data_IF_411853427984
#
_entry.id   IF_411853427984
#
_cell.length_a   1.000
_cell.length_b   1.000
_cell.length_c   1.000
_cell.angle_alpha   90.00
_cell.angle_beta   90.00
_cell.angle_gamma   90.00
#
_symmetry.space_group_name_H-M   'P 1'
#
loop_
_entity.id
_entity.type
_entity.pdbx_description
1 polymer ?
#
# COMPACT_ATOMS: atom_id res chain seq x y z
N UNK A 1 -9.69 19.46 -22.06
CA UNK A 1 -8.55 19.23 -21.60
C UNK A 1 -8.81 19.79 -19.80
N UNK A 2 -8.58 19.09 -18.89
CA UNK A 2 -9.16 19.15 -17.50
C UNK A 2 -7.24 19.53 -17.22
N UNK A 3 -7.73 20.55 -16.36
CA UNK A 3 -6.19 21.30 -15.84
C UNK A 3 -6.15 20.49 -14.05
N UNK A 4 -5.33 19.53 -14.05
CA UNK A 4 -5.05 19.47 -12.60
C UNK A 4 -3.99 20.65 -12.13
N UNK A 5 -4.24 21.55 -11.44
CA UNK A 5 -4.02 22.58 -10.63
C UNK A 5 -3.57 21.61 -9.56
N UNK A 6 -2.34 21.39 -9.39
CA UNK A 6 -1.67 20.33 -8.10
C UNK A 6 -1.61 21.55 -6.80
N UNK A 7 -2.46 21.39 -5.88
CA UNK A 7 -2.65 22.69 -4.32
C UNK A 7 -1.08 22.43 -3.72
N UNK A 8 -0.41 23.20 -3.09
CA UNK A 8 0.88 23.31 -2.35
C UNK A 8 0.73 22.30 -1.54
N UNK A 9 1.56 21.22 -1.30
CA UNK A 9 2.16 20.68 0.10
C UNK A 9 0.97 20.33 1.31
N UNK A 10 0.58 19.45 0.58
CA UNK A 10 -0.05 18.24 1.79
C UNK A 10 0.05 16.79 0.85
N UNK A 11 0.65 15.59 2.05
CA UNK A 11 0.74 14.41 1.95
C UNK A 11 -0.26 13.89 0.95
N UNK A 12 -0.51 13.75 -0.08
CA UNK A 12 -1.90 13.08 -0.73
C UNK A 12 -2.11 11.72 -0.20
N UNK A 13 -3.63 11.31 0.12
CA UNK A 13 -3.96 10.45 0.31
C UNK A 13 -3.83 9.09 -0.31
N UNK A 14 -3.13 8.09 0.35
CA UNK A 14 -2.53 6.91 -0.81
C UNK A 14 -3.66 5.84 -0.51
N UNK A 15 -3.89 5.35 -1.45
CA UNK A 15 -4.89 4.44 -1.85
C UNK A 15 -4.42 2.74 -1.89
N UNK A 16 -4.33 2.35 -1.66
CA UNK A 16 -4.07 0.72 -1.64
C UNK A 16 -5.03 -0.61 -2.66
N UNK A 17 -4.56 -0.98 -3.79
CA UNK A 17 -5.70 -1.95 -4.14
C UNK A 17 -5.03 -3.17 -4.50
N UNK A 18 -5.19 -4.29 -3.53
CA UNK A 18 -4.70 -5.71 -3.83
C UNK A 18 -6.10 -6.55 -3.97
N UNK A 19 -5.53 -6.66 -5.43
CA UNK A 19 -6.52 -7.98 -6.50
C UNK A 19 -6.31 -9.40 -6.51
N UNK A 20 -6.95 -10.15 -6.49
CA UNK A 20 -6.68 -11.47 -6.55
C UNK A 20 -6.91 -11.96 -8.01
N UNK A 21 -5.81 -12.19 -8.42
CA UNK A 21 -5.46 -12.80 -9.66
C UNK A 21 -5.14 -14.30 -9.98
N UNK A 22 -4.88 -14.65 -8.83
CA UNK A 22 -4.76 -16.60 -8.82
C UNK A 22 -5.58 -17.22 -9.94
N UNK A 23 -5.49 -18.63 -10.26
CA UNK A 23 -5.81 -19.25 -11.34
C UNK A 23 -7.30 -19.67 -10.47
N UNK A 24 -8.42 -19.13 -11.18
CA UNK A 24 -9.94 -19.89 -10.35
C UNK A 24 -10.18 -21.43 -9.96
N UNK A 25 -10.77 -21.63 -8.88
CA UNK A 25 -11.51 -20.72 -8.46
C UNK A 25 -11.22 -20.34 -6.97
N UNK A 26 -9.55 -19.86 -6.96
CA UNK A 26 -9.10 -19.69 -6.02
C UNK A 26 -9.23 -18.29 -5.01
N UNK A 27 -9.23 -18.70 -3.99
CA UNK A 27 -9.60 -17.46 -3.00
C UNK A 27 -8.18 -17.13 -1.98
N UNK A 28 -8.12 -15.94 -1.94
CA UNK A 28 -6.93 -15.09 -1.81
C UNK A 28 -7.00 -14.64 -0.13
N UNK A 29 -6.79 -15.03 1.08
CA UNK A 29 -7.08 -14.56 2.23
C UNK A 29 -5.71 -13.58 2.15
N UNK A 30 -6.03 -12.74 2.73
CA UNK A 30 -5.06 -11.29 3.28
C UNK A 30 -5.09 -10.91 4.68
N UNK A 31 -4.06 -10.54 4.98
CA UNK A 31 -4.40 -9.79 6.46
C UNK A 31 -3.18 -8.98 6.74
N UNK A 32 -3.64 -7.11 6.97
CA UNK A 32 -3.08 -6.13 6.75
C UNK A 32 -3.45 -5.24 7.67
N UNK A 33 -1.76 -4.78 8.32
CA UNK A 33 -1.59 -4.06 9.12
C UNK A 33 -0.61 -3.02 9.20
N UNK A 34 -0.19 -1.61 10.05
CA UNK A 34 0.13 -1.44 10.05
C UNK A 34 0.91 -1.14 11.69
N UNK A 35 2.05 -0.56 12.00
CA UNK A 35 2.54 -0.55 13.51
C UNK A 35 1.63 -0.31 14.59
N UNK A 36 0.21 0.25 14.48
CA UNK A 36 -0.86 1.05 15.05
C UNK A 36 -1.83 0.80 15.06
N UNK A 37 -2.05 0.39 13.68
CA UNK A 37 -3.78 -0.41 13.04
C UNK A 37 -3.47 -1.77 12.59
N UNK A 38 -4.56 -2.71 13.35
CA UNK A 38 -4.91 -3.65 12.15
C UNK A 38 -6.12 -3.62 11.20
N UNK A 39 -6.10 -3.77 9.86
CA UNK A 39 -7.20 -3.90 8.95
C UNK A 39 -7.62 -5.09 9.11
N UNK A 40 -7.40 -5.96 9.55
CA UNK A 40 -7.99 -7.26 9.69
C UNK A 40 -7.45 -8.27 8.36
N UNK A 41 -8.04 -9.24 8.68
CA UNK A 41 -8.35 -10.45 7.60
C UNK A 41 -9.18 -10.63 6.99
N UNK A 42 -8.86 -10.78 5.49
CA UNK A 42 -10.19 -10.46 4.39
C UNK A 42 -9.53 -11.60 3.64
N UNK A 43 -10.67 -11.98 2.59
CA UNK A 43 -10.89 -13.36 1.95
C UNK A 43 -11.34 -12.29 0.68
N UNK A 44 -10.21 -12.72 -0.92
CA UNK A 44 -10.72 -12.08 -1.97
C UNK A 44 -10.63 -13.41 -2.60
N UNK A 45 -12.20 -13.44 -3.21
CA UNK A 45 -12.77 -14.46 -4.69
C UNK A 45 -11.40 -13.69 -5.84
N UNK A 46 -11.59 -15.07 -6.78
CA UNK A 46 -11.16 -14.49 -7.65
C UNK A 46 -11.79 -13.13 -8.46
N UNK A 47 -10.75 -12.56 -9.05
CA UNK A 47 -11.33 -11.34 -9.59
C UNK A 47 -11.88 -10.30 -8.15
N UNK A 48 -11.58 -10.50 -7.81
CA UNK A 48 -12.09 -9.14 -6.06
C UNK A 48 -10.98 -8.59 -5.81
N UNK A 49 -11.32 -7.36 -5.40
CA UNK A 49 -10.31 -6.24 -5.12
C UNK A 49 -10.64 -5.93 -3.50
N UNK A 50 -9.27 -5.83 -2.64
CA UNK A 50 -9.44 -5.27 -1.41
C UNK A 50 -8.68 -3.64 -1.58
N UNK A 51 -9.25 -3.15 -1.39
CA UNK A 51 -9.01 -1.27 -1.17
C UNK A 51 -8.97 -0.97 0.19
N UNK A 52 -7.67 -0.36 0.61
CA UNK A 52 -7.96 0.93 1.77
C UNK A 52 -7.09 2.06 1.62
N UNK A 53 -7.07 3.25 1.96
CA UNK A 53 -6.77 4.66 2.31
C UNK A 53 -6.16 4.77 3.71
N UNK A 54 -5.01 5.46 3.12
CA UNK A 54 -4.43 6.26 4.43
C UNK A 54 -3.92 7.62 4.77
N UNK A 55 -3.43 8.10 4.72
CA UNK A 55 -2.52 9.41 5.03
C UNK A 55 -1.24 9.23 5.45
N UNK A 56 -0.35 9.27 5.06
CA UNK A 56 1.01 9.12 5.50
C UNK A 56 1.49 9.98 6.35
N UNK A 57 2.10 9.89 7.27
CA UNK A 57 2.78 10.71 8.56
C UNK A 57 3.96 11.53 8.31
N UNK A 58 3.50 12.54 7.72
CA UNK A 58 4.98 13.24 7.10
C UNK A 58 5.56 13.72 8.32
N UNK A 59 5.68 13.48 9.62
CA UNK A 59 6.79 14.23 10.22
C UNK A 59 7.62 13.38 10.96
N UNK A 60 7.77 11.96 10.66
CA UNK A 60 8.44 10.58 11.04
C UNK A 60 8.48 9.75 9.65
N UNK A 61 8.45 10.36 9.13
CA UNK A 61 8.61 9.15 7.77
C UNK A 61 8.20 7.95 7.48
N UNK A 62 7.82 7.35 8.81
CA UNK A 62 7.64 6.16 9.80
C UNK A 62 6.32 5.25 8.58
N UNK A 63 5.63 5.83 8.28
CA UNK A 63 4.32 4.79 7.96
C UNK A 63 4.94 3.49 6.77
N UNK A 64 4.93 2.25 7.42
CA UNK A 64 4.60 0.95 6.69
C UNK A 64 3.70 0.03 7.14
N UNK A 65 3.24 0.02 6.32
CA UNK A 65 1.83 -1.05 5.80
C UNK A 65 1.82 -2.19 5.11
N UNK A 66 2.22 -3.61 6.12
CA UNK A 66 2.42 -5.27 5.50
C UNK A 66 1.54 -5.95 5.43
N UNK A 67 1.03 -6.68 4.34
CA UNK A 67 0.40 -7.62 4.33
C UNK A 67 0.65 -9.23 4.28
N UNK A 68 0.32 -10.36 4.83
CA UNK A 68 0.26 -11.61 5.01
C UNK A 68 -1.03 -12.24 4.22
N UNK A 69 -0.52 -12.87 2.67
CA UNK A 69 -1.12 -13.48 2.12
C UNK A 69 -0.79 -15.22 2.72
N UNK A 70 -2.21 -15.80 2.15
CA UNK A 70 -2.40 -17.36 2.74
C UNK A 70 -2.58 -17.73 0.77
N UNK A 71 -2.12 -18.73 -0.13
CA UNK A 71 -2.81 -19.07 -0.88
C UNK A 71 -3.45 -20.39 -0.64
N UNK A 72 -3.98 -20.56 -1.48
CA UNK A 72 -4.90 -22.24 -1.19
C UNK A 72 -3.71 -23.59 -2.00
N UNK A 73 -2.93 -23.07 -2.89
CA UNK A 73 -1.43 -23.75 -3.28
C UNK A 73 -0.75 -24.01 -2.53
N UNK A 74 -0.30 -23.14 -1.39
CA UNK A 74 0.62 -23.05 -1.10
C UNK A 74 0.40 -22.53 0.79
N UNK A 75 0.62 -23.65 1.75
CA UNK A 75 0.27 -23.43 3.09
C UNK A 75 1.38 -22.67 3.87
N UNK A 76 2.25 -21.58 3.29
CA UNK A 76 2.93 -20.78 3.34
C UNK A 76 2.39 -19.71 3.93
N UNK A 77 2.90 -18.77 4.70
CA UNK A 77 2.75 -17.34 5.34
C UNK A 77 3.53 -16.60 4.02
N UNK A 78 2.92 -15.90 3.27
CA UNK A 78 3.86 -15.29 2.60
C UNK A 78 3.58 -13.54 2.81
N UNK A 79 4.75 -12.58 3.30
CA UNK A 79 4.55 -11.77 4.06
C UNK A 79 5.50 -10.90 2.62
N UNK A 80 5.04 -9.24 2.31
CA UNK A 80 5.22 -8.22 1.64
C UNK A 80 4.96 -6.76 2.13
N UNK A 81 5.57 -6.08 2.35
CA UNK A 81 5.75 -4.96 2.29
C UNK A 81 4.95 -3.90 1.54
N UNK A 82 3.80 -4.10 1.82
CA UNK A 82 2.36 -3.17 -0.04
C UNK A 82 2.85 -1.75 0.42
N UNK A 83 3.02 -0.91 1.37
CA UNK A 83 3.56 0.54 1.09
C UNK A 83 5.00 1.12 2.38
N UNK A 84 5.66 1.76 2.32
CA UNK A 84 7.12 1.91 2.50
C UNK A 84 7.08 3.52 2.38
N UNK A 85 6.92 3.94 3.80
CA UNK A 85 6.84 5.68 3.26
C UNK A 85 8.27 5.85 2.79
N UNK A 86 9.11 5.78 3.71
CA UNK A 86 10.76 6.25 2.56
C UNK A 86 10.90 5.93 1.08
N UNK A 87 10.68 4.48 0.95
CA UNK A 87 10.81 4.18 -0.43
C UNK A 87 9.99 4.44 -1.56
N UNK A 88 8.42 4.68 -0.70
CA UNK A 88 7.68 5.14 -1.95
C UNK A 88 6.97 6.72 -2.24
N UNK A 89 7.67 7.76 -1.01
CA UNK A 89 7.45 8.69 -0.91
C UNK A 89 8.28 9.45 -1.63
N UNK A 90 9.58 8.82 -1.95
CA UNK A 90 11.15 9.46 -2.74
C UNK A 90 10.71 9.20 -4.10
N UNK A 91 9.95 7.99 -4.76
CA UNK A 91 9.22 7.89 -6.01
C UNK A 91 8.46 8.79 -6.76
N UNK A 92 7.05 8.80 -5.67
CA UNK A 92 6.64 10.34 -6.03
C UNK A 92 6.74 11.55 -6.20
N UNK A 93 8.15 11.72 -5.40
CA UNK A 93 9.30 13.06 -5.31
C UNK A 93 9.73 13.39 -6.86
N UNK A 94 9.65 12.51 -7.65
CA UNK A 94 10.64 12.99 -8.91
C UNK A 94 10.15 14.18 -9.32
N UNK A 95 9.02 15.32 -8.88
CA UNK A 95 8.82 16.43 -9.64
C UNK A 95 9.34 17.95 -8.36
N UNK A 96 9.65 16.72 -7.32
CA UNK A 96 9.76 17.98 -6.21
C UNK A 96 11.32 18.36 -5.74
N UNK A 97 11.66 19.46 -6.03
CA UNK A 97 13.33 19.97 -6.46
C UNK A 97 14.29 19.64 -5.38
N UNK A 98 13.90 18.97 -3.90
CA UNK A 98 14.80 18.73 -3.13
C UNK A 98 14.05 17.48 -2.48
N UNK A 99 14.72 15.88 -2.40
CA UNK A 99 14.56 14.90 -1.68
C UNK A 99 14.87 15.15 -0.26
N UNK A 100 13.68 14.71 0.62
CA UNK A 100 14.70 15.14 1.81
C UNK A 100 15.73 14.24 2.33
N UNK A 101 16.66 14.30 3.28
CA UNK A 101 17.97 13.88 3.18
C UNK A 101 18.32 12.52 3.13
N UNK A 102 17.07 11.62 3.48
CA UNK A 102 16.90 10.19 3.71
C UNK A 102 16.37 9.62 2.69
N UNK A 103 16.24 10.22 1.09
CA UNK A 103 16.04 9.54 0.00
C UNK A 103 16.98 9.60 -0.82
N UNK A 104 18.50 9.54 0.12
CA UNK A 104 20.18 9.25 -0.60
C UNK A 104 20.17 7.63 -0.41
#
# INVERSE_FOLDING_TARGET
>A
MLSNAKAPGFPGKVTVLIWNGLTPPQDLTLHCKDKHHDLGEHTLKYGEVYEFKFIPNIFWYATLYFCSFKWPSDPSLHHFDIYDQERDFCKSAGTIWVPPLDCL
#
